data_IF_840641961790
#
_entry.id   IF_840641961790
#
_cell.length_a   1.000
_cell.length_b   1.000
_cell.length_c   1.000
_cell.angle_alpha   90.00
_cell.angle_beta   90.00
_cell.angle_gamma   90.00
#
_symmetry.space_group_name_H-M   'P 1'
#
loop_
_entity.id
_entity.type
_entity.pdbx_description
1 polymer ?
#
# COMPACT_ATOMS: atom_id res chain seq x y z
N UNK A 1 20.04 -15.64 -9.32
CA UNK A 1 19.93 -13.97 -9.51
C UNK A 1 18.50 -13.74 -9.37
N UNK A 2 18.17 -13.09 -8.76
CA UNK A 2 17.27 -12.78 -7.75
C UNK A 2 16.24 -11.73 -8.75
N UNK A 3 15.11 -12.02 -8.72
CA UNK A 3 14.16 -11.53 -10.21
C UNK A 3 13.15 -10.42 -9.33
N UNK A 4 12.74 -9.23 -9.79
CA UNK A 4 12.82 -8.19 -9.54
C UNK A 4 11.63 -7.84 -10.42
N UNK A 5 10.23 -7.74 -10.12
CA UNK A 5 9.27 -6.79 -10.62
C UNK A 5 9.19 -5.06 -9.41
N UNK A 6 9.22 -4.34 -10.27
CA UNK A 6 8.67 -2.37 -9.24
C UNK A 6 7.55 -1.87 -10.25
N UNK A 7 6.70 -1.81 -9.17
CA UNK A 7 5.45 -1.12 -9.59
C UNK A 7 5.40 0.19 -8.54
N UNK A 8 5.49 1.44 -9.19
CA UNK A 8 5.69 2.92 -9.15
C UNK A 8 5.24 3.34 -9.96
N UNK A 9 4.29 4.48 -9.98
CA UNK A 9 3.73 5.48 -10.72
C UNK A 9 4.40 6.54 -11.00
N UNK A 10 6.07 7.22 -10.36
CA UNK A 10 6.57 8.32 -10.53
C UNK A 10 7.93 7.35 -11.30
N UNK A 11 8.11 8.10 -12.62
CA UNK A 11 8.57 7.38 -13.89
C UNK A 11 9.99 7.30 -13.26
N UNK A 12 10.53 8.91 -12.67
CA UNK A 12 11.80 9.12 -12.27
C UNK A 12 12.45 8.29 -11.14
N UNK A 13 11.57 7.72 -9.95
CA UNK A 13 11.71 6.79 -8.59
C UNK A 13 11.97 5.60 -9.42
N UNK A 14 11.05 5.25 -10.14
CA UNK A 14 10.91 3.94 -10.62
C UNK A 14 12.35 3.76 -11.70
N UNK A 15 12.63 4.15 -12.46
CA UNK A 15 13.82 4.35 -13.25
C UNK A 15 15.25 4.37 -12.27
N UNK A 16 15.37 5.36 -11.22
CA UNK A 16 16.47 5.03 -10.22
C UNK A 16 16.52 4.27 -9.38
N UNK A 17 15.23 3.24 -9.12
CA UNK A 17 15.25 1.93 -8.09
C UNK A 17 15.78 0.82 -9.37
N UNK A 18 15.34 1.01 -10.58
CA UNK A 18 15.90 -0.20 -11.70
C UNK A 18 17.15 0.18 -11.67
N UNK A 19 17.78 1.28 -12.13
CA UNK A 19 19.37 1.57 -12.47
C UNK A 19 20.08 0.76 -10.81
N UNK A 20 19.62 1.38 -9.94
CA UNK A 20 20.44 1.21 -8.24
C UNK A 20 20.33 -0.66 -8.40
N UNK A 21 18.98 -1.28 -8.54
CA UNK A 21 19.02 -2.75 -8.09
C UNK A 21 20.02 -3.41 -9.61
N UNK A 22 20.07 -2.86 -10.86
CA UNK A 22 20.67 -3.52 -12.20
C UNK A 22 22.32 -3.41 -11.90
N UNK A 23 22.74 -2.70 -10.63
CA UNK A 23 23.92 -2.75 -10.01
C UNK A 23 24.63 -3.57 -8.89
N UNK A 24 23.59 -4.78 -9.02
CA UNK A 24 23.88 -5.48 -8.13
C UNK A 24 24.07 -6.81 -8.64
N UNK A 25 25.30 -7.54 -8.95
CA UNK A 25 25.50 -8.73 -9.97
C UNK A 25 24.29 -9.78 -9.39
N UNK A 26 23.25 -9.91 -8.45
CA UNK A 26 23.02 -11.13 -7.60
C UNK A 26 21.21 -10.69 -7.88
N UNK A 27 21.10 -9.70 -8.73
CA UNK A 27 19.87 -8.89 -8.63
C UNK A 27 19.69 -8.68 -10.30
N UNK A 28 18.08 -8.92 -10.90
CA UNK A 28 17.62 -8.43 -12.17
C UNK A 28 16.31 -7.94 -11.79
N UNK A 29 16.27 -6.85 -12.82
CA UNK A 29 14.65 -6.28 -12.83
C UNK A 29 14.14 -6.96 -13.73
N UNK A 30 12.87 -7.73 -13.99
CA UNK A 30 12.63 -8.16 -14.88
C UNK A 30 11.06 -7.43 -15.36
N UNK A 31 10.88 -6.53 -14.75
CA UNK A 31 9.48 -5.95 -15.14
C UNK A 31 8.98 -4.97 -14.18
N UNK A 32 8.81 -3.42 -14.79
CA UNK A 32 8.37 -2.12 -14.42
C UNK A 32 7.07 -2.28 -14.88
N UNK A 33 6.11 -1.54 -14.05
CA UNK A 33 5.32 -1.08 -14.33
C UNK A 33 4.44 0.14 -13.43
N UNK A 34 3.75 1.00 -13.99
CA UNK A 34 3.44 2.04 -13.38
C UNK A 34 1.50 2.44 -12.96
N UNK A 35 0.93 1.07 -12.64
CA UNK A 35 0.09 1.11 -11.71
C UNK A 35 -0.60 -0.51 -11.57
N UNK A 36 -0.94 -0.42 -10.37
CA UNK A 36 -1.32 -1.51 -9.67
C UNK A 36 -2.69 -2.53 -10.69
N UNK A 37 -2.99 -1.81 -11.36
CA UNK A 37 -4.00 -2.71 -12.65
C UNK A 37 -2.95 -3.93 -13.27
N UNK A 38 -1.59 -2.97 -13.80
CA UNK A 38 -0.33 -3.89 -14.24
C UNK A 38 0.30 -5.09 -13.60
N UNK A 39 0.21 -4.97 -12.45
CA UNK A 39 1.14 -6.02 -11.23
C UNK A 39 1.08 -6.81 -11.46
N UNK A 40 -0.51 -7.55 -11.58
CA UNK A 40 -0.50 -9.07 -11.49
C UNK A 40 0.15 -9.94 -13.13
N UNK A 41 -0.57 -8.79 -14.04
CA UNK A 41 -0.27 -9.39 -15.30
C UNK A 41 1.16 -9.11 -15.69
N UNK A 42 1.91 -8.31 -15.22
CA UNK A 42 3.74 -8.32 -15.79
C UNK A 42 4.05 -9.23 -14.72
N UNK A 43 3.67 -9.74 -13.13
CA UNK A 43 4.27 -10.30 -12.52
C UNK A 43 3.89 -12.33 -13.25
N UNK A 44 2.98 -12.37 -13.54
CA UNK A 44 2.53 -13.62 -14.73
C UNK A 44 3.58 -14.03 -15.73
N UNK A 45 3.88 -12.71 -16.27
CA UNK A 45 4.76 -12.85 -17.99
C UNK A 45 6.13 -12.64 -17.67
N UNK A 46 6.76 -12.27 -16.34
CA UNK A 46 7.87 -12.25 -16.17
C UNK A 46 8.52 -13.16 -14.53
N UNK A 47 7.72 -13.85 -13.89
CA UNK A 47 7.90 -14.83 -12.86
C UNK A 47 8.77 -14.00 -12.17
N UNK A 48 8.41 -13.05 -11.45
CA UNK A 48 9.66 -12.73 -10.06
C UNK A 48 9.09 -13.08 -8.92
N UNK A 49 10.50 -13.41 -8.00
CA UNK A 49 11.04 -13.95 -6.80
C UNK A 49 10.56 -13.09 -6.21
N UNK A 50 10.55 -11.59 -6.11
CA UNK A 50 9.82 -10.44 -5.50
C UNK A 50 9.72 -9.39 -6.44
N UNK A 51 8.57 -8.53 -5.50
CA UNK A 51 7.82 -7.64 -6.23
C UNK A 51 7.91 -6.12 -5.00
N UNK A 52 8.49 -5.28 -5.57
CA UNK A 52 8.52 -4.10 -4.90
C UNK A 52 7.44 -3.29 -5.11
N UNK A 53 6.28 -2.86 -4.49
CA UNK A 53 5.34 -1.97 -4.94
C UNK A 53 4.88 -0.54 -4.02
N UNK A 54 5.02 0.50 -4.80
CA UNK A 54 4.37 1.55 -4.38
C UNK A 54 2.92 1.51 -3.88
N UNK A 55 2.50 2.22 -2.66
CA UNK A 55 1.17 2.19 -2.00
C UNK A 55 0.08 2.58 -2.88
N UNK A 56 1.23 3.93 -3.43
CA UNK A 56 0.31 5.54 -3.95
C UNK A 56 0.47 5.41 -5.27
N UNK A 57 -0.40 4.19 -6.06
CA UNK A 57 -0.56 4.13 -7.42
C UNK A 57 -1.81 4.57 -7.94
N UNK A 58 -2.28 4.74 -9.92
CA UNK A 58 -2.73 5.31 -10.18
C UNK A 58 -3.90 3.92 -11.23
N UNK A 59 -5.27 4.20 -10.49
CA UNK A 59 -6.34 2.72 -10.59
C UNK A 59 -6.35 1.70 -9.25
N UNK A 60 -5.45 0.79 -9.72
CA UNK A 60 -5.18 -0.01 -7.89
C UNK A 60 -4.25 -0.13 -7.13
N UNK A 61 -4.35 0.81 -5.89
CA UNK A 61 -3.50 0.96 -5.00
C UNK A 61 -2.61 -0.45 -4.69
N UNK A 62 -1.41 0.04 -4.67
CA UNK A 62 -0.17 -1.28 -4.36
C UNK A 62 -0.44 -2.16 -3.16
N UNK A 63 -1.28 -1.90 -2.17
CA UNK A 63 -1.95 -2.97 -0.96
C UNK A 63 -2.96 -3.64 -1.71
N UNK A 64 -4.24 -3.33 -2.51
CA UNK A 64 -4.88 -4.11 -3.22
C UNK A 64 -4.22 -5.11 -4.30
N UNK A 65 -2.95 -4.84 -5.09
CA UNK A 65 -2.37 -5.41 -5.91
C UNK A 65 -1.48 -6.50 -5.13
N UNK A 66 -1.01 -6.00 -3.99
CA UNK A 66 -0.56 -6.93 -3.17
C UNK A 66 -1.20 -7.97 -2.90
N UNK A 67 -2.44 -7.76 -2.40
CA UNK A 67 -3.40 -8.63 -2.03
C UNK A 67 -4.08 -9.83 -3.43
N UNK A 68 -4.05 -9.22 -3.98
CA UNK A 68 -4.56 -10.12 -5.68
C UNK A 68 -2.98 -11.00 -5.96
N UNK A 69 -1.79 -10.16 -5.51
CA UNK A 69 -0.44 -10.68 -6.09
C UNK A 69 -0.17 -11.92 -4.86
N UNK A 70 -0.41 -11.49 -3.91
CA UNK A 70 -0.44 -12.86 -2.93
C UNK A 70 -1.16 -14.55 -2.95
N UNK A 71 -2.50 -13.79 -3.21
CA UNK A 71 -3.56 -14.93 -3.74
C UNK A 71 -3.32 -15.54 -4.84
N UNK A 72 -3.06 -15.14 -6.41
CA UNK A 72 -2.52 -15.69 -7.50
C UNK A 72 -1.45 -16.31 -7.99
N UNK A 73 -0.45 -15.95 -7.05
CA UNK A 73 1.00 -16.51 -6.76
C UNK A 73 1.66 -16.34 -5.88
N UNK A 74 1.49 -17.11 -4.81
CA UNK A 74 1.68 -17.31 -3.46
C UNK A 74 3.62 -17.68 -3.09
N UNK A 75 4.06 -17.88 -4.25
CA UNK A 75 5.68 -18.07 -4.33
C UNK A 75 6.33 -16.57 -4.26
N UNK A 76 5.74 -15.68 -4.86
CA UNK A 76 6.21 -14.10 -5.07
C UNK A 76 6.10 -13.39 -3.70
N UNK A 77 7.23 -12.88 -3.33
CA UNK A 77 7.51 -12.39 -2.42
C UNK A 77 7.72 -11.03 -2.36
N UNK A 78 6.47 -10.13 -1.59
CA UNK A 78 6.16 -8.98 -1.70
C UNK A 78 6.35 -7.95 -0.39
N UNK A 79 7.60 -6.66 -1.15
CA UNK A 79 8.12 -5.50 -0.13
C UNK A 79 6.92 -4.42 -0.62
N UNK A 80 6.53 -3.69 -0.06
CA UNK A 80 5.78 -2.60 0.10
C UNK A 80 7.18 -1.36 -0.04
N UNK A 81 7.65 -0.69 -0.91
CA UNK A 81 8.11 0.27 -0.82
C UNK A 81 7.72 1.75 -0.99
N UNK A 82 7.10 2.81 0.21
CA UNK A 82 6.33 3.82 -0.05
C UNK A 82 7.37 5.25 0.66
N UNK A 83 7.06 6.44 0.30
CA UNK A 83 7.23 7.28 0.62
C UNK A 83 6.56 7.78 2.40
N UNK A 84 5.66 7.23 2.75
CA UNK A 84 5.06 7.25 3.95
C UNK A 84 5.21 5.97 4.79
N UNK A 85 6.36 5.96 5.98
CA UNK A 85 6.30 4.84 6.64
C UNK A 85 5.26 5.28 8.04
N UNK A 86 3.89 4.89 7.49
CA UNK A 86 2.50 5.44 8.51
C UNK A 86 2.41 3.90 8.98
N UNK A 87 2.61 3.86 10.20
CA UNK A 87 1.78 2.45 10.98
C UNK A 87 0.83 1.74 10.57
N UNK A 88 -0.11 2.42 10.44
CA UNK A 88 -1.41 1.49 9.65
C UNK A 88 -1.09 0.79 8.23
N UNK A 89 -0.35 1.63 7.54
CA UNK A 89 0.25 1.21 5.99
C UNK A 89 0.80 -0.29 6.05
N UNK A 90 1.50 0.33 7.51
CA UNK A 90 2.60 -1.47 7.71
C UNK A 90 1.68 -2.40 8.03
N UNK A 91 0.60 -2.68 8.58
CA UNK A 91 -0.46 -3.23 9.45
C UNK A 91 -1.28 -3.53 8.20
N UNK A 92 -1.77 -2.99 7.25
CA UNK A 92 -2.45 -3.51 5.89
C UNK A 92 -1.65 -4.08 4.79
N UNK A 93 -0.41 -3.69 5.03
CA UNK A 93 0.71 -4.38 3.82
C UNK A 93 0.79 -5.81 4.53
N UNK A 94 1.15 -5.97 5.45
CA UNK A 94 1.04 -7.38 6.35
C UNK A 94 0.00 -7.95 5.98
N UNK A 95 -1.27 -7.78 6.50
CA UNK A 95 -2.55 -8.13 5.82
C UNK A 95 -2.89 -8.73 4.75
N UNK A 96 -2.34 -7.77 3.33
CA UNK A 96 -1.94 -7.97 2.16
C UNK A 96 -1.43 -8.93 2.04
N UNK A 97 -0.22 -9.50 2.79
CA UNK A 97 0.40 -10.60 2.21
C UNK A 97 2.03 -10.30 1.92
N UNK A 98 2.22 -8.97 2.24
CA UNK A 98 3.44 -8.24 2.01
C UNK A 98 4.39 -8.98 3.33
N UNK A 99 5.49 -9.43 3.23
CA UNK A 99 6.84 -9.88 4.23
C UNK A 99 7.86 -8.77 4.24
N UNK A 100 7.80 -7.79 3.44
CA UNK A 100 8.52 -6.56 3.50
C UNK A 100 7.90 -4.98 3.43
N UNK A 101 8.49 -4.24 4.29
CA UNK A 101 8.12 -2.89 4.51
C UNK A 101 9.39 -1.83 4.50
N UNK A 102 9.61 -0.93 3.43
CA UNK A 102 10.50 0.02 3.11
C UNK A 102 10.26 1.49 2.86
N UNK A 103 10.75 1.90 3.26
CA UNK A 103 10.19 3.61 3.45
C UNK A 103 11.86 4.30 1.97
N UNK A 104 11.13 4.82 1.12
CA UNK A 104 11.88 5.38 -0.24
C UNK A 104 12.82 6.18 0.33
N UNK A 105 12.71 7.05 1.36
CA UNK A 105 14.22 7.66 2.02
C UNK A 105 14.96 7.17 2.41
N UNK A 106 14.79 5.58 2.91
CA UNK A 106 15.81 4.93 3.93
C UNK A 106 16.86 4.61 2.33
N UNK A 107 18.39 4.42 3.22
CA UNK A 107 19.76 4.43 2.76
C UNK A 107 19.28 3.56 1.42
N UNK A 108 19.91 3.42 0.07
CA UNK A 108 19.39 2.68 -1.01
C UNK A 108 20.12 1.10 -0.62
N UNK A 109 21.20 1.20 0.29
CA UNK A 109 21.95 -0.26 1.04
C UNK A 109 20.65 -0.95 1.42
N UNK A 110 19.63 -0.16 2.59
CA UNK A 110 18.93 -0.79 3.17
C UNK A 110 17.83 -1.60 1.86
N UNK A 111 17.26 -1.32 1.14
CA UNK A 111 16.20 -1.75 -0.20
C UNK A 111 17.29 -2.95 -0.58
N UNK A 112 18.25 -3.15 -0.62
CA UNK A 112 19.02 -4.04 -1.90
C UNK A 112 19.15 -5.18 -0.29
N UNK A 113 19.30 -5.28 0.76
CA UNK A 113 19.44 -5.73 1.87
C UNK A 113 18.12 -6.38 1.92
N UNK A 114 17.20 -5.47 2.17
CA UNK A 114 15.59 -6.19 1.85
C UNK A 114 15.54 -6.96 1.33
N UNK A 115 15.55 -6.73 -0.22
CA UNK A 115 15.09 -7.54 -1.33
C UNK A 115 16.15 -9.14 -1.35
N UNK A 116 17.34 -9.02 -0.80
CA UNK A 116 18.18 -9.89 -0.86
C UNK A 116 17.56 -10.99 0.78
N UNK A 117 17.09 -10.74 1.98
CA UNK A 117 16.57 -11.38 3.14
C UNK A 117 15.55 -11.46 2.42
N UNK A 118 14.26 -11.11 1.71
CA UNK A 118 12.59 -11.18 1.44
C UNK A 118 12.85 -12.52 0.98
N UNK A 119 14.07 -12.18 -0.42
CA UNK A 119 13.75 -13.64 -1.26
C UNK A 119 14.26 -15.12 -0.40
N UNK A 120 15.68 -14.43 0.59
CA UNK A 120 15.57 -16.24 1.60
C UNK A 120 14.73 -15.57 2.36
N UNK A 121 13.61 -15.74 1.93
CA UNK A 121 12.29 -15.92 3.49
C UNK A 121 12.03 -15.46 4.74
N UNK A 122 12.95 -13.97 4.77
CA UNK A 122 12.89 -13.80 5.89
C UNK A 122 11.91 -12.32 5.67
N UNK A 123 11.31 -11.96 7.09
CA UNK A 123 10.48 -10.61 7.09
C UNK A 123 11.58 -9.43 7.32
N UNK A 124 11.48 -8.14 6.66
CA UNK A 124 11.50 -7.17 6.70
C UNK A 124 11.06 -5.70 7.03
N UNK A 125 11.24 -5.54 8.33
CA UNK A 125 9.94 -4.36 8.20
C UNK A 125 11.41 -3.39 9.63
N UNK A 126 10.77 -2.16 9.63
CA UNK A 126 11.92 -1.04 10.62
C UNK A 126 11.31 -1.69 11.85
N UNK A 127 12.17 -1.81 13.21
CA UNK A 127 11.62 -2.07 14.08
C UNK A 127 10.65 -0.82 15.01
N UNK A 128 11.25 0.40 15.05
CA UNK A 128 10.57 1.03 15.46
C UNK A 128 9.10 1.78 14.85
N UNK A 129 9.16 1.55 13.02
CA UNK A 129 7.83 1.41 12.57
C UNK A 129 7.10 0.36 13.20
N UNK A 130 7.38 -1.08 13.26
CA UNK A 130 6.53 -2.51 13.49
C UNK A 130 6.13 -2.07 14.99
N UNK A 131 6.70 -1.44 16.31
CA UNK A 131 6.39 -0.86 17.75
C UNK A 131 5.69 0.18 17.65
N UNK A 132 5.81 1.43 16.68
CA UNK A 132 4.36 2.04 16.28
C UNK A 132 3.30 1.43 15.83
N UNK A 133 3.30 1.00 14.76
CA UNK A 133 2.26 0.23 14.36
C UNK A 133 1.73 -0.88 15.44
N UNK A 134 2.18 -1.26 16.07
CA UNK A 134 1.13 -2.34 17.33
C UNK A 134 0.45 -1.57 18.29
N UNK A 135 1.25 0.02 18.44
CA UNK A 135 0.75 1.19 19.49
C UNK A 135 -0.59 1.39 18.93
N UNK A 136 -0.62 1.63 17.42
CA UNK A 136 -1.71 2.63 16.77
C UNK A 136 -2.70 1.54 16.80
N UNK A 137 -2.42 0.17 16.70
CA UNK A 137 -4.07 -0.77 16.41
C UNK A 137 -4.19 -0.89 14.74
N UNK A 138 -5.60 -2.03 15.27
CA UNK A 138 -6.09 -2.25 13.39
C UNK A 138 -6.75 -0.63 13.57
N UNK A 139 -7.26 -0.59 12.34
CA UNK A 139 -8.44 0.32 11.55
C UNK A 139 -9.37 0.09 12.30
N UNK A 140 -9.98 1.16 13.15
CA UNK A 140 -11.40 0.48 13.58
C UNK A 140 -12.72 1.07 12.61
N UNK A 141 -12.43 1.48 11.47
CA UNK A 141 -13.12 2.08 10.43
C UNK A 141 -13.85 0.26 9.79
N UNK A 142 -15.01 0.37 9.72
CA UNK A 142 -15.59 -0.88 7.99
C UNK A 142 -15.11 -0.60 7.16
N UNK A 143 -14.65 -1.13 5.99
CA UNK A 143 -15.19 -1.33 4.79
C UNK A 143 -15.41 -0.18 3.61
N UNK A 144 -16.70 -0.18 4.34
CA UNK A 144 -17.97 0.20 4.19
C UNK A 144 -17.57 2.03 4.46
N UNK A 145 -17.49 2.28 5.72
CA UNK A 145 -16.81 3.51 6.08
C UNK A 145 -15.25 3.77 5.90
N UNK A 146 -14.65 3.81 5.89
CA UNK A 146 -13.47 3.61 4.86
C UNK A 146 -13.94 4.23 3.25
N UNK A 147 -14.36 2.90 2.68
CA UNK A 147 -15.32 3.57 1.46
C UNK A 147 -15.51 5.02 1.34
N UNK A 148 -16.48 5.54 2.32
CA UNK A 148 -17.43 6.07 2.45
C UNK A 148 -16.48 7.53 2.69
N UNK A 149 -16.29 7.32 3.87
CA UNK A 149 -14.80 8.25 4.22
C UNK A 149 -13.90 8.76 2.78
N UNK A 150 -13.37 8.19 2.50
CA UNK A 150 -12.36 8.51 1.36
C UNK A 150 -12.80 9.28 -0.12
N UNK A 151 -14.16 8.56 0.06
CA UNK A 151 -14.93 9.22 -0.99
C UNK A 151 -15.28 10.85 -0.62
N UNK A 152 -15.49 10.60 0.84
CA UNK A 152 -15.78 12.08 1.17
C UNK A 152 -14.48 13.43 1.05
N UNK A 153 -12.91 12.48 0.74
CA UNK A 153 -12.27 13.52 0.82
C UNK A 153 -12.41 13.97 -0.41
N UNK A 154 -12.40 13.45 -1.62
CA UNK A 154 -12.20 13.71 -3.15
C UNK A 154 -13.22 14.87 -3.23
N UNK A 155 -14.30 15.29 -2.47
CA UNK A 155 -14.73 16.00 -2.24
C UNK A 155 -16.69 15.91 -2.82
N UNK A 156 -17.13 16.71 -2.91
CA UNK A 156 -18.61 16.45 -3.21
C UNK A 156 -19.79 16.11 -2.64
N UNK A 157 -20.77 16.61 -2.60
CA UNK A 157 -22.23 16.13 -1.48
C UNK A 157 -22.45 15.10 -1.08
N UNK A 158 -23.19 15.20 -0.17
CA UNK A 158 -23.71 13.42 0.59
C UNK A 158 -24.31 12.80 -0.70
N UNK A 159 -25.23 13.57 -1.35
CA UNK A 159 -26.29 13.33 -2.57
C UNK A 159 -25.09 12.66 -3.56
N UNK A 160 -23.91 13.55 -3.86
CA UNK A 160 -23.02 13.09 -4.62
C UNK A 160 -22.17 11.55 -4.57
N UNK A 161 -21.81 11.71 -3.27
CA UNK A 161 -21.26 10.57 -2.77
C UNK A 161 -22.29 8.98 -2.88
N UNK A 162 -23.41 9.55 -2.32
CA UNK A 162 -24.78 8.39 -2.76
C UNK A 162 -24.72 7.73 -3.72
N UNK A 163 -24.91 8.39 -5.13
CA UNK A 163 -25.06 8.36 -6.14
C UNK A 163 -23.56 7.62 -6.42
N UNK A 164 -22.73 8.15 -6.28
CA UNK A 164 -21.13 7.35 -6.80
C UNK A 164 -21.44 6.10 -6.02
N UNK A 165 -21.76 6.49 -4.74
CA UNK A 165 -21.12 4.92 -4.03
C UNK A 165 -22.49 3.67 -4.03
N UNK A 166 -23.90 4.36 -4.98
CA UNK A 166 -24.84 3.28 -5.05
C UNK A 166 -25.54 3.21 -3.60
N UNK A 167 -25.80 4.39 -2.81
CA UNK A 167 -26.64 4.11 -1.23
C UNK A 167 -27.08 5.58 -1.53
N UNK A 168 -27.84 5.21 -0.22
CA UNK A 168 -29.04 6.37 0.05
C UNK A 168 -28.31 7.58 1.12
N UNK A 169 -28.60 8.50 1.00
CA UNK A 169 -28.30 9.70 1.90
C UNK A 169 -27.74 9.19 2.92
N UNK A 170 -29.64 8.68 3.64
CA UNK A 170 -29.02 8.50 4.81
C UNK A 170 -28.17 7.18 5.42
N UNK A 171 -27.87 6.16 4.30
CA UNK A 171 -26.80 5.56 4.37
C UNK A 171 -25.22 6.27 4.64
N UNK A 172 -25.16 7.22 3.91
CA UNK A 172 -24.09 7.48 3.67
C UNK A 172 -23.60 8.69 4.70
N UNK A 173 -24.70 9.32 5.43
CA UNK A 173 -24.67 9.85 6.48
C UNK A 173 -24.51 9.36 7.93
N UNK A 174 -24.89 8.02 8.21
CA UNK A 174 -24.86 7.27 9.25
C UNK A 174 -23.09 6.31 8.96
N UNK A 175 -22.82 6.30 8.05
CA UNK A 175 -21.59 5.55 7.73
C UNK A 175 -20.68 6.80 8.04
N UNK A 176 -20.65 7.99 7.75
CA UNK A 176 -19.58 9.33 7.80
C UNK A 176 -19.68 9.53 9.28
N UNK A 177 -20.96 9.84 9.97
CA UNK A 177 -21.09 9.71 11.58
C UNK A 177 -20.62 8.72 11.97
N UNK A 178 -20.47 7.82 11.82
CA UNK A 178 -20.10 6.18 12.25
C UNK A 178 -18.70 6.32 12.43
N UNK A 179 -17.88 7.39 11.27
CA UNK A 179 -16.26 6.86 11.03
C UNK A 179 -15.74 7.88 12.11
N UNK A 180 -16.70 9.55 12.07
CA UNK A 180 -16.28 10.50 12.56
C UNK A 180 -16.35 10.27 14.56
N UNK A 181 -16.96 9.10 14.58
CA UNK A 181 -17.45 8.47 16.15
C UNK A 181 -16.15 7.91 16.49
N UNK A 182 -15.48 6.98 15.67
CA UNK A 182 -14.73 6.03 15.66
C UNK A 182 -13.13 6.91 15.36
N UNK A 183 -13.17 7.94 14.68
CA UNK A 183 -11.86 8.56 14.58
C UNK A 183 -11.70 9.29 15.84
N UNK A 184 -12.52 9.76 16.63
CA UNK A 184 -12.77 11.31 17.48
C UNK A 184 -12.66 12.23 17.00
N UNK A 185 -13.35 12.23 15.74
CA UNK A 185 -13.06 13.58 15.22
C UNK A 185 -14.05 14.25 15.65
N UNK A 186 -14.78 15.47 14.78
CA UNK A 186 -16.06 16.56 15.15
C UNK A 186 -16.52 16.72 13.72
N UNK A 187 -15.60 16.59 12.50
CA UNK A 187 -15.86 16.48 11.03
C UNK A 187 -15.66 15.29 10.24
N UNK A 188 -15.91 15.07 9.05
CA UNK A 188 -15.67 14.24 8.04
C UNK A 188 -14.49 14.45 7.50
N UNK A 189 -14.41 15.75 7.16
CA UNK A 189 -12.66 16.58 6.75
C UNK A 189 -11.69 15.50 8.00
N UNK A 190 -11.85 16.30 9.68
CA UNK A 190 -10.71 15.91 10.31
C UNK A 190 -10.85 14.30 10.69
N UNK A 191 -11.93 13.31 10.49
CA UNK A 191 -11.74 12.09 10.26
C UNK A 191 -10.79 11.63 9.56
N UNK A 192 -10.94 12.17 8.29
CA UNK A 192 -9.99 11.78 7.07
C UNK A 192 -8.56 12.27 7.60
N UNK A 193 -8.33 13.18 7.71
CA UNK A 193 -6.90 13.87 7.79
C UNK A 193 -6.39 12.70 9.03
N UNK A 194 -7.11 12.35 10.24
CA UNK A 194 -7.12 11.70 11.24
C UNK A 194 -6.51 9.97 10.86
N UNK A 195 -7.79 9.45 10.26
CA UNK A 195 -7.62 8.39 9.76
C UNK A 195 -6.25 8.01 8.50
N UNK A 196 -6.20 9.06 7.53
CA UNK A 196 -4.79 8.90 6.51
C UNK A 196 -3.52 9.11 8.01
N UNK A 197 -3.03 10.04 8.23
CA UNK A 197 -2.33 10.00 9.49
C UNK A 197 -1.67 9.11 10.39
N UNK A 198 -2.87 7.79 10.96
CA UNK A 198 -2.73 6.96 11.29
C UNK A 198 -2.94 5.69 10.05
N UNK A 199 -3.03 5.93 9.06
CA UNK A 199 -2.96 4.92 7.64
C UNK A 199 -3.87 4.22 8.21
N UNK A 200 -5.20 4.45 8.09
CA UNK A 200 -6.80 3.92 8.42
C UNK A 200 -7.21 3.93 6.90
N UNK A 201 -6.98 5.31 5.81
CA UNK A 201 -7.45 5.22 4.77
C UNK A 201 -6.24 4.97 3.65
#
# INVERSE_FOLDING_TARGET
MIRVLLADDQALVRGALAAMLSIEPDIEVVAQVASGDEVLAAARAATPDVALLDVQMPGKDGLTAAAELHRALPGVRIVICTTFGRPGYLARAMAAGAVGFVVKDAPPEQLVDAVRRVHAGLRVVDPALAAESLATGASPLTPREHEVLLAAVAGGTVSDLAKQLRLSEGTVRNHLSSAIGKTGARTSPEAARIAEERGWL
#
